data_IF_970386316922
#
_entry.id   IF_970386316922
#
_cell.length_a   1.000
_cell.length_b   1.000
_cell.length_c   1.000
_cell.angle_alpha   90.00
_cell.angle_beta   90.00
_cell.angle_gamma   90.00
#
_symmetry.space_group_name_H-M   'P 1'
#
loop_
_entity.id
_entity.type
_entity.pdbx_description
1 polymer ?
#
# COMPACT_ATOMS: atom_id res chain seq x y z
N UNK A 1 6.21 -0.37 -18.61
CA UNK A 1 5.45 -1.76 -17.79
C UNK A 1 5.01 -0.70 -16.88
N UNK A 2 3.49 -1.08 -16.93
CA UNK A 2 3.05 0.12 -15.88
C UNK A 2 2.05 -1.36 -15.16
N UNK A 3 2.39 -1.82 -14.60
CA UNK A 3 1.92 -3.40 -13.50
C UNK A 3 2.85 -3.18 -12.41
N UNK A 4 1.93 -3.74 -11.72
CA UNK A 4 2.54 -4.47 -10.84
C UNK A 4 3.40 -5.80 -10.88
N UNK A 5 4.85 -5.86 -10.41
CA UNK A 5 5.53 -7.14 -10.22
C UNK A 5 6.17 -7.76 -9.29
N UNK A 6 5.82 -8.54 -8.89
CA UNK A 6 6.62 -9.62 -8.04
C UNK A 6 7.07 -10.42 -7.90
N UNK A 7 8.00 -10.66 -6.84
CA UNK A 7 9.41 -12.01 -6.89
C UNK A 7 8.88 -12.36 -5.51
N UNK A 8 8.41 -13.99 -5.39
CA UNK A 8 8.95 -14.77 -3.92
C UNK A 8 10.16 -15.02 -4.10
N UNK A 9 10.27 -14.51 -2.39
CA UNK A 9 11.85 -14.71 -2.13
C UNK A 9 11.50 -16.17 -0.90
N UNK A 10 10.94 -16.22 -0.03
CA UNK A 10 10.92 -17.47 0.38
C UNK A 10 9.52 -18.12 0.66
N UNK A 11 9.50 -19.50 0.37
CA UNK A 11 7.98 -20.09 0.98
C UNK A 11 8.32 -20.60 2.07
N UNK A 12 7.33 -21.41 2.87
CA UNK A 12 7.20 -21.86 3.76
C UNK A 12 7.13 -23.19 3.36
N UNK A 13 7.20 -24.67 4.29
CA UNK A 13 7.26 -25.71 3.90
C UNK A 13 5.81 -26.30 3.45
N UNK A 14 5.02 -25.79 3.70
CA UNK A 14 3.59 -26.02 3.00
C UNK A 14 3.28 -25.37 1.58
N UNK A 15 4.80 -24.89 1.32
CA UNK A 15 4.43 -23.93 0.10
C UNK A 15 3.79 -22.70 -0.24
N UNK A 16 3.19 -22.24 1.10
CA UNK A 16 2.79 -20.57 1.43
C UNK A 16 3.95 -19.78 1.01
N UNK A 17 3.78 -18.66 0.46
CA UNK A 17 4.22 -17.38 0.44
C UNK A 17 4.98 -16.96 1.97
N UNK A 18 6.02 -16.88 2.26
CA UNK A 18 6.53 -16.25 3.13
C UNK A 18 6.60 -14.85 3.42
N UNK A 19 7.88 -14.52 2.00
CA UNK A 19 8.48 -13.14 1.85
C UNK A 19 8.35 -13.25 -0.12
N UNK A 20 8.17 -11.85 -0.27
CA UNK A 20 8.01 -11.49 -1.40
C UNK A 20 8.24 -10.11 -1.50
N UNK A 21 8.70 -9.59 -3.01
CA UNK A 21 9.10 -7.81 -3.15
C UNK A 21 7.96 -8.14 -4.18
N UNK A 22 7.87 -6.48 -4.08
CA UNK A 22 6.77 -6.01 -5.00
C UNK A 22 7.21 -4.55 -5.60
N UNK A 23 7.12 -4.41 -6.72
CA UNK A 23 7.21 -3.59 -7.64
C UNK A 23 6.37 -2.65 -7.81
N UNK A 24 5.96 -1.80 -7.26
CA UNK A 24 4.40 -0.74 -7.99
C UNK A 24 4.18 -0.86 -9.56
N UNK A 25 3.32 -0.01 -9.89
CA UNK A 25 2.81 0.46 -11.22
C UNK A 25 3.71 1.37 -11.47
N UNK A 26 4.32 2.26 -12.33
CA UNK A 26 3.84 3.68 -12.74
C UNK A 26 3.58 4.46 -11.96
N UNK A 27 2.11 4.26 -12.58
CA UNK A 27 0.85 5.39 -12.03
C UNK A 27 -0.75 5.06 -12.26
N UNK A 28 -1.70 5.29 -11.58
CA UNK A 28 -2.72 4.18 -11.17
C UNK A 28 -3.63 5.81 -11.56
N UNK A 29 -4.55 5.90 -12.38
CA UNK A 29 -5.68 6.46 -12.47
C UNK A 29 -6.72 6.67 -11.18
N UNK A 30 -6.68 7.31 -10.84
CA UNK A 30 -7.79 7.57 -9.74
C UNK A 30 -8.83 8.41 -10.36
N UNK A 31 -10.39 7.41 -10.32
CA UNK A 31 -11.62 8.78 -10.22
C UNK A 31 -12.88 8.16 -9.69
N UNK A 32 -12.90 9.91 -9.43
CA UNK A 32 -14.27 9.74 -8.35
C UNK A 32 -15.78 9.91 -9.44
N UNK A 33 -16.36 8.67 -8.94
CA UNK A 33 -17.42 8.74 -9.71
C UNK A 33 -18.51 9.04 -9.59
N UNK A 34 -18.52 10.13 -8.58
CA UNK A 34 -19.62 11.02 -8.59
C UNK A 34 -19.19 12.25 -9.89
N UNK A 35 -18.25 12.80 -10.39
CA UNK A 35 -17.97 13.91 -10.83
C UNK A 35 -17.15 13.77 -12.10
N UNK A 36 -16.20 12.51 -11.85
CA UNK A 36 -15.60 12.27 -13.27
C UNK A 36 -14.58 12.90 -12.89
N UNK A 37 -13.83 13.55 -12.34
CA UNK A 37 -12.68 14.08 -12.35
C UNK A 37 -12.13 13.10 -11.41
N UNK A 38 -10.44 13.20 -12.11
CA UNK A 38 -9.52 12.09 -11.80
C UNK A 38 -8.07 12.71 -11.64
N UNK A 39 -7.04 11.66 -11.11
CA UNK A 39 -6.29 11.88 -10.64
C UNK A 39 -5.18 10.74 -10.49
N UNK A 40 -3.89 11.26 -11.11
CA UNK A 40 -2.95 10.02 -11.67
C UNK A 40 -2.11 10.30 -10.91
N UNK A 41 -1.99 8.98 -9.76
CA UNK A 41 -1.09 8.90 -8.87
C UNK A 41 0.06 8.19 -9.03
N UNK A 42 1.45 8.93 -8.58
CA UNK A 42 2.36 7.90 -8.32
C UNK A 42 2.40 6.96 -7.69
N UNK A 43 2.43 5.67 -8.01
CA UNK A 43 2.84 4.78 -7.01
C UNK A 43 4.09 3.80 -7.31
N UNK A 44 4.78 4.10 -7.90
CA UNK A 44 6.40 3.71 -8.22
C UNK A 44 7.33 2.62 -7.11
N UNK A 45 6.31 2.89 -5.69
CA UNK A 45 6.93 2.42 -4.90
C UNK A 45 7.48 0.75 -5.20
N UNK A 46 8.60 0.56 -4.24
CA UNK A 46 8.20 -0.91 -3.52
C UNK A 46 8.17 -1.05 -2.44
N UNK A 47 8.30 -2.52 -2.26
CA UNK A 47 8.00 -3.31 -0.52
C UNK A 47 8.50 -5.01 -0.66
N UNK A 48 9.37 -4.80 0.54
CA UNK A 48 9.38 -6.09 0.84
C UNK A 48 8.07 -6.65 1.38
N UNK A 49 7.60 -7.78 1.49
CA UNK A 49 6.45 -8.24 2.45
C UNK A 49 6.90 -9.55 3.13
N UNK A 50 6.60 -9.79 4.41
CA UNK A 50 6.52 -10.76 4.97
C UNK A 50 4.95 -10.97 5.17
N UNK A 51 4.51 -12.08 5.32
CA UNK A 51 3.21 -12.92 5.49
C UNK A 51 3.65 -14.02 6.61
N UNK A 52 2.99 -13.36 7.54
CA UNK A 52 2.65 -14.12 8.88
C UNK A 52 1.75 -15.33 8.85
N UNK A 53 1.77 -16.39 9.22
CA UNK A 53 0.95 -17.58 9.54
C UNK A 53 -0.40 -17.73 9.69
N UNK A 54 -0.81 -16.77 10.67
CA UNK A 54 -1.80 -16.34 11.22
C UNK A 54 -3.12 -15.09 10.42
N UNK A 55 -1.59 -14.84 9.13
CA UNK A 55 -2.87 -13.82 8.57
C UNK A 55 -2.31 -11.98 8.09
N UNK A 56 -1.22 -11.78 9.45
CA UNK A 56 -0.72 -10.45 9.45
C UNK A 56 0.22 -10.28 8.00
N UNK A 57 0.44 -9.25 7.81
CA UNK A 57 1.23 -9.15 6.86
C UNK A 57 2.14 -7.62 7.06
N UNK A 58 3.46 -7.75 7.54
CA UNK A 58 4.19 -6.18 7.43
C UNK A 58 4.81 -6.47 6.22
N UNK A 59 4.75 -5.01 5.81
CA UNK A 59 5.36 -4.29 4.97
C UNK A 59 6.80 -2.99 5.30
N UNK A 60 7.79 -3.69 4.39
CA UNK A 60 9.13 -2.72 4.46
C UNK A 60 8.61 -1.90 3.00
N UNK A 61 8.55 -0.80 3.58
CA UNK A 61 8.20 -0.05 2.14
C UNK A 61 9.15 1.06 2.00
N UNK A 62 9.62 1.54 0.36
CA UNK A 62 9.81 2.46 -0.02
C UNK A 62 9.17 3.43 -0.94
N UNK A 63 8.22 4.42 -1.04
CA UNK A 63 7.31 4.77 -1.28
C UNK A 63 7.31 5.30 -2.89
N UNK A 64 6.70 5.94 -3.80
CA UNK A 64 4.92 5.87 -3.35
C UNK A 64 3.93 5.12 -3.38
N UNK A 65 3.04 4.68 -2.44
CA UNK A 65 2.22 3.27 -3.04
C UNK A 65 0.89 4.11 -2.52
N UNK A 66 0.19 3.67 -2.90
CA UNK A 66 -1.50 3.90 -2.79
C UNK A 66 -1.85 2.87 -1.59
N UNK A 67 -2.72 3.51 -0.85
CA UNK A 67 -3.26 2.63 0.69
C UNK A 67 -5.13 3.11 0.64
N UNK A 68 -5.20 2.33 0.61
CA UNK A 68 -7.34 2.57 0.90
C UNK A 68 -7.26 2.36 2.55
N UNK A 69 -7.78 3.32 3.32
CA UNK A 69 -8.28 2.81 4.57
C UNK A 69 -9.32 2.81 4.71
N UNK A 70 -10.11 2.05 5.48
CA UNK A 70 -11.58 1.88 5.48
C UNK A 70 -11.86 2.76 6.85
N UNK A 71 -13.38 3.26 6.86
CA UNK A 71 -13.72 3.67 8.46
C UNK A 71 -13.00 2.84 9.68
N UNK A 72 -12.64 3.49 10.69
CA UNK A 72 -12.24 2.86 12.08
C UNK A 72 -10.71 1.42 11.43
N UNK A 73 -10.58 1.34 10.13
CA UNK A 73 -9.49 0.35 9.49
C UNK A 73 -8.45 0.80 9.57
N UNK A 74 -7.72 1.93 10.33
CA UNK A 74 -6.84 2.02 10.61
C UNK A 74 -5.63 3.09 11.43
N UNK A 75 -4.88 3.40 11.60
CA UNK A 75 -4.01 4.32 12.21
C UNK A 75 -4.12 5.99 12.01
N UNK A 76 -4.25 5.65 10.68
CA UNK A 76 -4.46 7.18 10.01
C UNK A 76 -6.66 7.15 9.53
N UNK A 77 -6.79 8.37 9.49
CA UNK A 77 -8.02 8.64 9.05
C UNK A 77 -8.77 7.88 7.27
N UNK A 78 -10.08 7.73 7.51
CA UNK A 78 -10.40 7.10 6.46
C UNK A 78 -10.24 7.37 4.98
N UNK A 79 -9.72 6.64 4.00
CA UNK A 79 -9.44 7.53 2.80
C UNK A 79 -8.88 6.90 1.84
N UNK A 80 -8.03 7.35 0.78
CA UNK A 80 -7.44 6.75 -0.39
C UNK A 80 -6.04 7.70 -0.71
N UNK A 81 -4.87 7.20 -0.12
CA UNK A 81 -3.43 7.89 0.60
C UNK A 81 -2.62 7.96 -0.19
N UNK A 82 -1.56 8.43 -0.52
CA UNK A 82 -0.62 8.50 -1.73
C UNK A 82 0.77 8.61 -0.38
N UNK A 83 1.53 7.43 0.13
CA UNK A 83 2.84 7.12 0.57
C UNK A 83 3.71 7.24 0.09
N UNK A 84 4.20 8.62 0.35
CA UNK A 84 5.69 8.36 -0.37
C UNK A 84 6.89 9.06 0.81
N UNK A 85 7.82 8.00 0.29
CA UNK A 85 9.00 7.85 1.43
C UNK A 85 9.02 6.38 1.87
N UNK A 86 9.85 6.44 3.52
CA UNK A 86 10.20 5.14 3.80
C UNK A 86 9.27 5.05 5.54
N UNK A 87 8.58 3.50 5.12
CA UNK A 87 7.72 3.24 6.13
C UNK A 87 7.28 2.10 6.60
N UNK A 88 7.07 1.18 7.70
CA UNK A 88 6.21 0.19 7.72
C UNK A 88 5.07 0.12 7.97
N UNK A 89 4.60 -0.44 7.23
CA UNK A 89 3.23 -1.25 7.12
C UNK A 89 2.87 -2.08 7.56
N UNK A 90 2.47 -2.03 8.43
CA UNK A 90 1.22 -3.49 8.96
C UNK A 90 0.05 -3.95 8.63
N UNK A 91 -0.44 -4.85 8.55
CA UNK A 91 -1.58 -4.94 7.95
C UNK A 91 -2.53 -6.22 9.04
N UNK A 92 -2.61 -6.11 10.03
CA UNK A 92 -3.90 -7.39 10.60
C UNK A 92 -4.61 -8.38 9.92
N UNK A 93 -4.68 -9.56 10.47
CA UNK A 93 -5.54 -10.21 9.76
C UNK A 93 -7.34 -9.93 9.32
N UNK A 94 -7.16 -8.80 10.23
CA UNK A 94 -8.64 -8.45 9.95
C UNK A 94 -8.73 -7.35 9.10
N UNK A 95 -7.48 -6.65 8.41
CA UNK A 95 -7.37 -5.88 7.68
C UNK A 95 -7.15 -4.70 8.55
N UNK A 96 -7.02 -4.33 9.69
CA UNK A 96 -6.18 -3.25 10.19
C UNK A 96 -5.06 -2.56 9.86
N UNK A 97 -4.92 -1.44 9.43
CA UNK A 97 -3.79 -1.01 8.80
C UNK A 97 -2.86 0.48 9.66
N UNK A 98 -1.77 -0.20 10.14
CA UNK A 98 -0.73 0.75 10.82
C UNK A 98 0.29 1.13 9.77
N UNK A 99 0.36 2.69 9.31
CA UNK A 99 1.29 3.33 9.14
C UNK A 99 2.34 3.81 9.71
N UNK A 100 3.41 3.41 10.21
CA UNK A 100 4.68 3.96 10.46
C UNK A 100 5.65 4.48 9.88
N UNK A 101 5.49 5.68 10.12
CA UNK A 101 6.78 6.46 9.37
C UNK A 101 7.73 6.98 9.98
N UNK A 102 9.06 6.94 8.80
CA UNK A 102 10.27 6.66 9.23
C UNK A 102 10.92 7.98 8.56
N UNK A 103 10.45 8.66 7.41
CA UNK A 103 10.48 9.68 6.85
C UNK A 103 9.53 9.90 5.72
N UNK A 104 9.05 10.92 5.41
CA UNK A 104 8.33 10.96 4.05
C UNK A 104 7.20 12.13 4.48
N UNK A 105 5.92 11.68 3.36
CA UNK A 105 4.84 12.64 3.94
C UNK A 105 3.63 11.75 3.50
N UNK A 106 2.61 12.48 3.53
CA UNK A 106 1.25 11.53 3.34
C UNK A 106 0.59 12.53 3.01
N UNK A 107 -0.44 12.32 1.72
CA UNK A 107 -1.38 13.09 1.35
C UNK A 107 -2.64 12.25 0.61
N UNK A 108 -3.82 12.59 1.34
CA UNK A 108 -5.25 12.38 0.84
C UNK A 108 -5.92 12.45 -0.94
N UNK A 109 -5.78 11.71 -1.90
CA UNK A 109 -6.01 11.69 -3.15
C UNK A 109 -7.59 12.28 -3.31
N UNK A 110 -8.49 12.27 -2.09
CA UNK A 110 -10.14 12.49 -2.18
C UNK A 110 -9.61 14.52 -2.20
N UNK A 111 -8.40 14.85 -1.70
CA UNK A 111 -8.37 16.41 -1.34
C UNK A 111 -7.78 16.42 -2.98
N UNK A 112 -7.39 15.93 -3.72
CA UNK A 112 -7.45 16.39 -5.28
C UNK A 112 -8.66 16.14 -6.50
N UNK A 113 -9.59 15.70 -5.76
CA UNK A 113 -10.98 14.99 -6.40
C UNK A 113 -11.60 15.83 -6.23
N UNK A 114 -12.19 17.06 -5.22
CA UNK A 114 -13.09 17.92 -4.48
C UNK A 114 -13.06 19.07 -6.24
#
# INVERSE_FOLDING_TARGET
MDEVVTKVLRRYPDGTVQWDAYKGALVVRVTNSENGRSYDADVSGSAVVEHAVDGDETWNVVGPVLLGVRDGGGNIPRGLWVIDGVYRLAISADGYRTVTMVHGRRYNVCDRLS
#
